data_IF_613333850103
#
_entry.id   IF_613333850103
#
_cell.length_a   1.000
_cell.length_b   1.000
_cell.length_c   1.000
_cell.angle_alpha   90.00
_cell.angle_beta   90.00
_cell.angle_gamma   90.00
#
_symmetry.space_group_name_H-M   'P 1'
#
loop_
_entity.id
_entity.type
_entity.pdbx_description
1 polymer ?
#
# COMPACT_ATOMS: atom_id res chain seq x y z
N UNK A 1 13.92 -29.07 -19.54
CA UNK A 1 12.80 -28.88 -18.03
C UNK A 1 11.86 -28.38 -18.54
N UNK A 2 10.92 -28.68 -18.33
CA UNK A 2 9.06 -28.95 -18.68
C UNK A 2 9.03 -27.19 -18.06
N UNK A 3 8.23 -26.31 -18.36
CA UNK A 3 7.78 -25.41 -17.25
C UNK A 3 6.36 -26.26 -16.89
N UNK A 4 6.14 -25.91 -15.83
CA UNK A 4 4.80 -26.43 -14.83
C UNK A 4 3.88 -24.95 -15.47
N UNK A 5 2.91 -26.52 -16.25
CA UNK A 5 1.65 -25.87 -17.28
C UNK A 5 0.47 -25.55 -15.83
N UNK A 6 0.36 -24.19 -16.16
CA UNK A 6 -0.47 -23.14 -16.08
C UNK A 6 -1.84 -24.28 -15.35
N UNK A 7 -2.61 -24.81 -14.13
CA UNK A 7 -3.51 -25.16 -14.09
C UNK A 7 -4.27 -24.51 -14.51
N UNK A 8 -5.28 -24.38 -15.77
CA UNK A 8 -6.76 -24.40 -16.01
C UNK A 8 -7.69 -24.68 -15.65
N UNK A 9 -8.74 -23.92 -14.49
CA UNK A 9 -9.94 -24.24 -14.13
C UNK A 9 -10.04 -24.23 -12.28
N UNK A 10 -9.44 -22.65 -12.09
CA UNK A 10 -9.66 -22.31 -10.84
C UNK A 10 -10.63 -21.05 -10.91
N UNK A 11 -11.80 -20.83 -9.70
CA UNK A 11 -12.39 -19.74 -9.57
C UNK A 11 -12.05 -18.72 -9.05
N UNK A 12 -11.97 -17.04 -9.32
CA UNK A 12 -11.92 -16.53 -8.13
C UNK A 12 -12.98 -15.62 -7.60
N UNK A 13 -13.28 -15.55 -6.34
CA UNK A 13 -14.52 -15.36 -5.49
C UNK A 13 -14.00 -13.78 -5.24
N UNK A 14 -14.64 -13.36 -5.52
CA UNK A 14 -14.28 -11.45 -5.02
C UNK A 14 -14.69 -11.33 -3.57
N UNK A 15 -14.12 -10.52 -2.65
CA UNK A 15 -14.28 -9.94 -1.20
C UNK A 15 -14.19 -8.80 -1.18
N UNK A 16 -13.16 -8.47 -1.86
CA UNK A 16 -13.26 -6.59 -1.77
C UNK A 16 -12.34 -5.88 -2.92
N UNK A 17 -12.39 -4.73 -3.20
CA UNK A 17 -11.87 -4.53 -4.08
C UNK A 17 -10.62 -3.30 -2.93
N UNK A 18 -9.11 -4.07 -3.51
CA UNK A 18 -7.90 -2.89 -2.48
C UNK A 18 -7.87 -1.68 -3.08
N UNK A 19 -7.57 -2.03 -4.57
CA UNK A 19 -7.20 -0.20 -5.24
C UNK A 19 -7.49 -0.96 -6.54
N UNK A 20 -7.92 0.61 -7.32
CA UNK A 20 -7.95 0.63 -8.79
C UNK A 20 -6.78 1.37 -9.28
N UNK A 21 -6.22 1.21 -9.92
CA UNK A 21 -5.42 2.20 -11.08
C UNK A 21 -5.16 2.08 -12.90
N UNK A 22 -4.77 3.00 -13.03
CA UNK A 22 -4.75 2.75 -14.94
C UNK A 22 -4.40 1.59 -15.44
N UNK A 23 -3.40 0.53 -14.59
CA UNK A 23 -3.26 -0.66 -15.11
C UNK A 23 -4.04 -1.75 -15.29
N UNK A 24 -4.49 -1.37 -13.76
CA UNK A 24 -5.14 -2.78 -12.98
C UNK A 24 -6.33 -2.60 -11.80
N UNK A 25 -6.92 -3.07 -11.94
CA UNK A 25 -7.88 -3.00 -10.08
C UNK A 25 -7.18 -4.67 -9.30
N UNK A 26 -7.22 -4.16 -8.07
CA UNK A 26 -6.33 -5.26 -7.56
C UNK A 26 -7.40 -5.60 -6.47
N UNK A 27 -8.20 -7.14 -6.63
CA UNK A 27 -8.87 -7.14 -5.63
C UNK A 27 -8.41 -8.06 -4.19
N UNK A 28 -9.15 -8.37 -3.27
CA UNK A 28 -8.69 -9.28 -2.71
C UNK A 28 -9.78 -10.54 -2.64
N UNK A 29 -9.87 -11.79 -2.31
CA UNK A 29 -11.20 -13.05 -2.51
C UNK A 29 -10.42 -14.26 -2.06
N UNK A 30 -10.91 -14.97 -2.53
CA UNK A 30 -10.68 -16.67 -2.38
C UNK A 30 -10.52 -17.28 -3.83
N UNK A 31 -9.52 -17.76 -3.96
CA UNK A 31 -8.74 -18.62 -5.21
C UNK A 31 -9.45 -19.81 -4.70
N UNK A 32 -10.48 -20.56 -5.65
CA UNK A 32 -10.93 -22.10 -5.46
C UNK A 32 -10.04 -22.47 -6.81
N UNK A 33 -8.75 -23.65 -5.94
CA UNK A 33 -8.34 -24.56 -6.83
C UNK A 33 -9.17 -25.30 -7.54
N UNK A 34 -8.88 -26.36 -8.89
CA UNK A 34 -9.60 -27.41 -9.68
C UNK A 34 -10.28 -28.74 -8.87
N UNK A 35 -9.51 -29.08 -7.73
CA UNK A 35 -10.18 -29.47 -6.69
C UNK A 35 -10.87 -29.40 -6.34
N UNK A 36 -11.13 -27.64 -5.98
CA UNK A 36 -12.45 -26.91 -4.90
C UNK A 36 -11.72 -26.37 -3.40
N UNK A 37 -10.64 -26.90 -3.14
CA UNK A 37 -9.47 -26.24 -2.04
C UNK A 37 -9.48 -24.54 -2.24
N UNK A 38 -10.23 -23.54 -1.02
CA UNK A 38 -10.26 -22.35 -1.19
C UNK A 38 -9.09 -22.25 -0.60
N UNK A 39 -8.06 -20.72 -0.77
CA UNK A 39 -7.09 -20.30 -0.70
C UNK A 39 -7.01 -18.94 -0.71
N UNK A 40 -6.49 -18.07 0.65
CA UNK A 40 -7.07 -16.67 0.58
C UNK A 40 -5.74 -15.90 -0.55
N UNK A 41 -6.47 -15.17 -1.93
CA UNK A 41 -6.04 -14.46 -2.86
C UNK A 41 -6.20 -13.28 -3.18
N UNK A 42 -5.16 -12.58 -3.95
CA UNK A 42 -5.13 -11.55 -4.15
C UNK A 42 -4.50 -11.46 -6.23
N UNK A 43 -6.30 -10.86 -6.75
CA UNK A 43 -6.63 -10.59 -8.15
C UNK A 43 -6.43 -9.38 -8.54
N UNK A 44 -5.01 -9.53 -9.58
CA UNK A 44 -4.60 -8.51 -10.11
C UNK A 44 -5.30 -8.30 -11.62
N UNK A 45 -6.68 -7.92 -11.44
CA UNK A 45 -7.58 -7.63 -12.32
C UNK A 45 -7.46 -6.30 -13.59
N UNK A 46 -6.96 -7.11 -14.89
CA UNK A 46 -6.52 -5.69 -16.25
C UNK A 46 -7.44 -6.33 -17.69
N UNK A 47 -8.71 -7.13 -17.14
CA UNK A 47 -9.52 -7.04 -18.01
C UNK A 47 -10.12 -5.88 -18.87
N UNK A 48 -10.63 -4.82 -17.94
CA UNK A 48 -11.70 -3.86 -18.32
C UNK A 48 -10.33 -2.78 -18.51
N UNK A 49 -9.46 -2.86 -18.11
CA UNK A 49 -8.86 -1.40 -18.79
C UNK A 49 -8.48 -1.04 -19.94
N UNK A 50 -7.95 0.28 -20.20
CA UNK A 50 -8.21 0.62 -21.73
C UNK A 50 -7.85 -0.11 -22.78
N UNK A 51 -8.19 -0.08 -23.64
CA UNK A 51 -7.35 -1.45 -24.88
C UNK A 51 -6.16 -1.01 -25.15
N UNK A 52 -5.68 0.27 -25.20
CA UNK A 52 -4.52 0.91 -25.75
C UNK A 52 -3.17 0.52 -24.52
N UNK A 53 -3.89 0.17 -23.46
CA UNK A 53 -3.05 0.24 -22.05
C UNK A 53 -3.15 -1.43 -21.61
N UNK A 54 -3.30 -1.85 -22.19
CA UNK A 54 -3.86 -3.91 -22.26
C UNK A 54 -2.49 -4.49 -22.89
N UNK A 55 -1.71 -3.82 -23.38
CA UNK A 55 -0.71 -4.56 -23.96
C UNK A 55 0.56 -4.57 -22.55
N UNK A 56 0.83 -3.41 -22.25
CA UNK A 56 1.77 -3.18 -20.94
C UNK A 56 1.07 -3.78 -19.84
N UNK A 57 -0.27 -3.67 -19.63
CA UNK A 57 -0.68 -4.22 -18.02
C UNK A 57 -0.42 -5.71 -18.01
N UNK A 58 -0.95 -6.19 -19.69
CA UNK A 58 -0.56 -7.76 -19.96
C UNK A 58 1.32 -8.00 -19.25
N UNK A 59 2.20 -7.34 -20.10
CA UNK A 59 3.59 -7.45 -19.75
C UNK A 59 3.83 -7.38 -18.33
N UNK A 60 3.34 -6.54 -17.29
CA UNK A 60 3.07 -6.33 -15.87
C UNK A 60 3.06 -7.72 -15.10
N UNK A 61 1.90 -7.93 -15.52
CA UNK A 61 0.96 -8.91 -15.13
C UNK A 61 2.42 -10.61 -15.07
N UNK A 62 3.05 -10.86 -16.59
CA UNK A 62 3.53 -11.85 -16.62
C UNK A 62 5.16 -11.91 -16.28
N UNK A 63 5.80 -9.90 -16.01
CA UNK A 63 6.59 -9.85 -15.47
C UNK A 63 6.58 -10.32 -13.57
N UNK A 64 5.25 -9.76 -13.12
CA UNK A 64 5.33 -10.45 -11.88
C UNK A 64 5.30 -11.63 -11.91
N UNK A 65 4.09 -12.37 -12.41
CA UNK A 65 3.84 -13.94 -12.45
C UNK A 65 5.80 -14.60 -12.35
N UNK A 66 6.75 -14.28 -13.67
CA UNK A 66 7.87 -14.61 -13.81
C UNK A 66 8.91 -14.91 -12.81
N UNK A 67 8.51 -13.45 -11.81
CA UNK A 67 9.56 -12.75 -10.79
C UNK A 67 8.60 -14.08 -9.95
N UNK A 68 7.39 -13.94 -8.95
CA UNK A 68 7.26 -14.75 -8.02
C UNK A 68 7.24 -16.23 -8.33
N UNK A 69 6.72 -16.94 -9.24
CA UNK A 69 7.46 -18.01 -9.75
C UNK A 69 8.48 -18.55 -9.70
N UNK A 70 9.28 -17.78 -9.63
CA UNK A 70 11.00 -17.24 -9.42
C UNK A 70 11.40 -17.54 -8.00
N UNK A 71 10.92 -16.45 -7.37
CA UNK A 71 10.89 -16.50 -5.70
C UNK A 71 9.88 -17.35 -5.40
N UNK A 72 9.45 -18.37 -5.50
CA UNK A 72 8.87 -19.56 -4.88
C UNK A 72 9.73 -20.47 -3.84
N UNK A 73 9.07 -20.77 -2.60
CA UNK A 73 10.32 -20.76 -1.80
C UNK A 73 11.01 -20.14 -1.29
N UNK A 74 11.05 -19.19 -1.18
CA UNK A 74 12.13 -18.25 -0.31
C UNK A 74 11.32 -17.70 0.69
N UNK A 75 9.81 -17.66 1.12
CA UNK A 75 9.42 -17.72 2.50
C UNK A 75 9.83 -15.81 2.81
N UNK A 76 9.38 -15.10 1.99
CA UNK A 76 9.33 -13.37 1.50
C UNK A 76 8.73 -12.74 0.63
N UNK A 77 8.03 -13.99 -0.16
CA UNK A 77 7.25 -13.77 -1.29
C UNK A 77 6.03 -14.51 -1.34
N UNK A 78 4.67 -14.16 -2.08
CA UNK A 78 3.52 -15.50 -2.25
C UNK A 78 3.58 -15.69 -3.47
N UNK A 79 3.09 -17.16 -3.31
CA UNK A 79 2.66 -18.39 -4.75
C UNK A 79 1.66 -17.59 -5.56
N UNK A 80 2.06 -17.92 -7.03
CA UNK A 80 1.09 -17.61 -8.26
C UNK A 80 0.26 -18.71 -8.06
N UNK A 81 -0.60 -18.52 -8.65
CA UNK A 81 -2.21 -19.21 -8.49
C UNK A 81 -2.34 -19.75 -9.75
N UNK A 82 -2.11 -18.34 -10.45
CA UNK A 82 -3.69 -18.42 -11.98
C UNK A 82 -3.04 -17.21 -12.32
N UNK A 83 -2.38 -17.41 -13.93
CA UNK A 83 -1.88 -16.01 -14.77
C UNK A 83 -2.71 -16.73 -16.43
N UNK A 84 -3.94 -15.35 -16.25
CA UNK A 84 -4.25 -15.71 -17.87
C UNK A 84 -5.07 -14.34 -18.22
N UNK A 85 -5.23 -14.77 -19.68
CA UNK A 85 -5.51 -13.32 -20.28
C UNK A 85 -6.36 -12.34 -19.45
N UNK A 86 -6.09 -11.28 -19.33
CA UNK A 86 -7.12 -10.34 -18.40
C UNK A 86 -6.81 -10.16 -16.60
N UNK A 87 -5.99 -11.04 -16.21
CA UNK A 87 -5.44 -11.29 -14.83
C UNK A 87 -4.24 -11.94 -14.04
N UNK A 88 -3.77 -11.60 -13.39
CA UNK A 88 -3.08 -12.43 -12.22
C UNK A 88 -3.67 -12.77 -11.11
N UNK A 89 -3.69 -13.59 -10.59
CA UNK A 89 -4.24 -14.47 -9.00
C UNK A 89 -3.12 -14.92 -8.26
N UNK A 90 -2.69 -14.62 -7.02
CA UNK A 90 -1.67 -14.76 -6.40
C UNK A 90 -1.91 -14.84 -4.97
N UNK A 91 -1.22 -15.88 -4.04
CA UNK A 91 -1.83 -15.94 -2.19
C UNK A 91 -1.63 -14.54 -1.64
N UNK A 92 -2.88 -14.41 -0.84
CA UNK A 92 -2.63 -13.61 -0.01
C UNK A 92 -1.87 -13.55 1.03
N UNK A 93 -1.16 -12.50 2.20
CA UNK A 93 -0.63 -12.75 3.24
C UNK A 93 -1.15 -11.48 4.14
N UNK A 94 -1.55 -12.16 5.03
CA UNK A 94 -2.08 -11.35 6.37
C UNK A 94 -1.15 -10.48 6.70
N UNK A 95 -1.22 -9.10 6.43
CA UNK A 95 -0.11 -8.11 6.84
C UNK A 95 -0.46 -6.37 6.51
N UNK A 96 0.57 -5.60 7.35
CA UNK A 96 -0.02 -4.03 7.04
C UNK A 96 1.35 -3.64 6.29
N UNK A 97 0.88 -2.97 5.34
CA UNK A 97 2.12 -1.76 4.71
C UNK A 97 2.84 -1.23 5.31
N UNK A 98 4.21 -1.39 5.19
CA UNK A 98 5.13 -1.04 6.19
C UNK A 98 4.89 0.39 6.33
N UNK A 99 4.68 1.34 5.43
CA UNK A 99 3.94 2.87 5.71
C UNK A 99 2.73 3.23 6.75
N UNK A 100 2.12 2.10 7.01
CA UNK A 100 1.34 2.40 7.48
C UNK A 100 1.95 1.10 9.15
N UNK A 101 2.41 0.12 9.28
CA UNK A 101 2.99 -0.52 10.26
C UNK A 101 4.18 0.04 11.44
N UNK A 102 5.02 0.93 10.37
CA UNK A 102 6.04 1.86 10.67
C UNK A 102 6.50 1.26 12.07
N UNK A 103 7.50 -0.29 11.49
CA UNK A 103 7.47 -1.03 13.00
C UNK A 103 9.51 -0.42 13.54
N UNK A 104 9.40 0.90 14.82
CA UNK A 104 10.50 1.80 14.75
C UNK A 104 11.03 0.45 15.77
N UNK A 105 11.96 0.66 15.76
CA UNK A 105 12.66 -0.45 16.80
C UNK A 105 12.32 -1.69 16.57
N UNK A 106 11.79 -2.48 15.45
CA UNK A 106 11.96 -3.38 15.14
C UNK A 106 13.20 -4.13 14.54
N UNK A 107 13.97 -4.86 15.66
CA UNK A 107 15.33 -5.20 14.50
C UNK A 107 14.71 -6.38 13.82
N UNK A 108 13.96 -7.32 14.38
CA UNK A 108 13.57 -8.60 13.91
C UNK A 108 12.86 -8.32 12.32
N UNK A 109 12.63 -7.73 12.52
CA UNK A 109 11.77 -7.45 10.83
C UNK A 109 12.62 -7.13 9.74
N UNK A 110 13.75 -6.00 10.35
CA UNK A 110 14.50 -5.42 9.42
C UNK A 110 15.52 -6.44 9.01
N UNK A 111 15.75 -7.59 9.84
CA UNK A 111 16.13 -8.85 9.98
C UNK A 111 16.08 -9.68 8.88
N UNK A 112 14.06 -9.71 8.76
CA UNK A 112 13.46 -10.59 8.20
C UNK A 112 13.27 -9.78 6.35
N UNK A 113 13.53 -8.92 6.82
CA UNK A 113 13.66 -7.96 5.55
C UNK A 113 14.67 -8.02 4.94
N UNK A 114 15.94 -8.20 5.15
CA UNK A 114 17.02 -8.32 4.63
C UNK A 114 17.51 -10.40 4.06
N UNK A 115 17.20 -11.15 4.66
CA UNK A 115 16.52 -12.30 4.74
C UNK A 115 16.22 -12.27 3.02
N UNK A 116 14.74 -11.97 3.03
CA UNK A 116 13.95 -12.22 2.17
C UNK A 116 14.67 -11.54 0.72
N UNK A 117 15.00 -9.75 0.95
CA UNK A 117 15.87 -9.46 -0.29
C UNK A 117 17.21 -10.49 -0.49
N UNK A 118 17.64 -10.86 0.39
CA UNK A 118 19.11 -12.25 -0.39
C UNK A 118 18.63 -13.04 -0.50
N UNK A 119 16.93 -13.64 -0.53
CA UNK A 119 16.47 -14.71 -1.35
C UNK A 119 16.32 -14.38 -2.70
N UNK A 120 15.83 -13.74 -3.16
CA UNK A 120 15.23 -12.47 -3.97
C UNK A 120 16.62 -12.57 -5.06
N UNK A 121 17.75 -12.11 -4.40
CA UNK A 121 18.86 -11.83 -5.24
C UNK A 121 19.18 -12.78 -5.49
N UNK A 122 19.11 -14.01 -4.37
CA UNK A 122 20.31 -15.36 -4.73
C UNK A 122 19.38 -15.85 -6.02
N UNK A 123 18.43 -15.53 -6.33
CA UNK A 123 17.34 -16.55 -7.56
C UNK A 123 17.31 -15.61 -8.72
N UNK A 124 18.35 -14.31 -8.98
CA UNK A 124 18.76 -13.48 -9.98
C UNK A 124 17.73 -12.72 -10.03
N UNK A 125 16.96 -12.41 -8.95
CA UNK A 125 15.62 -11.09 -9.35
C UNK A 125 16.44 -10.25 -9.01
N UNK A 126 15.86 -8.62 -9.34
CA UNK A 126 16.37 -7.23 -8.99
C UNK A 126 14.61 -7.11 -9.09
N UNK A 127 14.02 -6.37 -7.90
CA UNK A 127 13.00 -6.04 -7.59
C UNK A 127 12.56 -4.51 -8.17
N UNK A 128 13.64 -3.68 -8.21
CA UNK A 128 13.58 -2.50 -8.43
C UNK A 128 12.53 -1.47 -8.53
N UNK A 129 11.69 -1.37 -7.41
CA UNK A 129 10.72 -0.78 -6.71
C UNK A 129 10.45 -1.14 -5.11
N UNK A 130 11.40 -1.22 -4.75
CA UNK A 130 11.71 -1.06 -3.18
C UNK A 130 11.91 0.53 -2.06
N UNK A 131 12.06 1.63 -2.91
CA UNK A 131 11.82 2.52 -2.95
C UNK A 131 10.23 2.80 -1.83
N UNK A 132 9.74 2.24 -2.27
CA UNK A 132 7.73 2.60 -2.00
C UNK A 132 7.70 1.53 -0.88
N UNK A 133 7.57 2.24 0.77
CA UNK A 133 7.64 1.65 1.37
C UNK A 133 6.56 0.15 1.73
N UNK A 134 5.35 0.84 0.91
CA UNK A 134 4.32 -0.16 0.42
C UNK A 134 4.33 -1.48 -0.13
N UNK A 135 5.86 -1.44 -0.80
CA UNK A 135 6.15 -2.64 -1.43
C UNK A 135 6.99 -3.73 -0.64
N UNK A 136 7.09 -3.62 1.03
CA UNK A 136 7.19 -4.11 1.84
C UNK A 136 5.91 -4.27 2.74
N UNK A 137 5.44 -5.72 3.20
CA UNK A 137 4.46 -6.01 3.87
C UNK A 137 5.06 -6.17 5.50
N UNK A 138 4.42 -6.16 6.76
CA UNK A 138 4.46 -6.28 7.96
C UNK A 138 3.86 -7.74 7.99
N UNK A 139 3.93 -9.01 7.64
CA UNK A 139 3.00 -10.04 8.23
C UNK A 139 2.70 -9.82 9.63
N UNK A 140 1.05 -10.93 9.82
CA UNK A 140 0.96 -11.34 10.95
C UNK A 140 2.20 -11.82 12.11
N UNK A 141 3.17 -13.03 11.69
CA UNK A 141 3.90 -13.74 11.90
C UNK A 141 5.64 -12.93 12.01
N UNK A 142 5.30 -11.37 12.15
CA UNK A 142 5.87 -10.79 11.77
C UNK A 142 7.25 -10.64 11.14
N UNK A 143 7.03 -11.62 9.98
CA UNK A 143 8.11 -11.47 9.15
C UNK A 143 7.50 -10.08 7.94
N UNK A 144 8.73 -9.95 7.08
CA UNK A 144 8.79 -9.24 6.10
C UNK A 144 9.17 -9.80 4.88
N UNK A 145 7.51 -9.48 4.43
CA UNK A 145 7.29 -9.75 2.89
C UNK A 145 6.88 -8.95 1.44
N UNK A 146 8.13 -9.15 0.70
CA UNK A 146 8.42 -8.54 -0.67
C UNK A 146 6.94 -8.83 -1.28
N UNK A 147 6.15 -7.12 -1.81
CA UNK A 147 5.23 -7.15 -2.74
C UNK A 147 5.40 -6.49 -3.85
N UNK A 148 4.21 -6.71 -4.79
CA UNK A 148 4.28 -5.92 -5.87
C UNK A 148 5.53 -6.07 -7.15
N UNK A 149 5.79 -7.23 -7.65
CA UNK A 149 7.31 -7.67 -8.81
C UNK A 149 6.82 -7.24 -10.00
N UNK A 150 5.81 -6.20 -10.58
CA UNK A 150 5.33 -5.56 -11.40
C UNK A 150 6.77 -5.17 -12.51
N UNK A 151 7.53 -4.58 -11.72
CA UNK A 151 9.09 -4.23 -12.22
C UNK A 151 10.25 -4.82 -12.09
N UNK A 152 9.95 -6.01 -11.49
CA UNK A 152 10.92 -6.65 -11.09
C UNK A 152 11.32 -7.44 -12.15
N UNK A 153 12.95 -7.30 -11.84
CA UNK A 153 13.47 -7.86 -13.22
C UNK A 153 14.70 -9.41 -13.28
N UNK A 154 13.90 -10.33 -13.86
CA UNK A 154 14.90 -11.74 -13.54
C UNK A 154 15.79 -12.48 -14.77
N UNK A 155 17.22 -12.15 -14.29
CA UNK A 155 18.28 -12.49 -14.85
C UNK A 155 18.72 -14.15 -15.29
N UNK A 156 19.74 -13.88 -16.35
CA UNK A 156 19.86 -15.81 -16.41
C UNK A 156 21.28 -15.75 -15.33
N UNK A 157 22.24 -14.59 -15.48
CA UNK A 157 23.08 -14.67 -14.30
C UNK A 157 23.83 -13.36 -13.79
N UNK A 158 24.56 -13.39 -12.77
CA UNK A 158 25.01 -11.97 -12.18
C UNK A 158 25.44 -11.45 -12.85
N UNK A 159 24.92 -10.89 -14.32
CA UNK A 159 25.78 -9.30 -14.86
C UNK A 159 26.15 -8.41 -13.86
N UNK A 160 27.05 -7.85 -14.82
CA UNK A 160 26.79 -6.13 -14.01
C UNK A 160 25.74 -5.47 -14.26
N UNK A 161 24.74 -5.74 -14.59
CA UNK A 161 23.54 -5.06 -14.66
C UNK A 161 22.69 -5.64 -13.27
N UNK A 162 22.82 -6.79 -13.40
CA UNK A 162 22.11 -7.55 -11.87
C UNK A 162 22.56 -6.85 -11.05
N UNK A 163 24.10 -6.96 -10.85
CA UNK A 163 24.76 -6.18 -9.39
C UNK A 163 24.19 -4.61 -9.12
N UNK A 164 24.14 -3.74 -10.71
CA UNK A 164 23.57 -2.34 -9.81
C UNK A 164 22.04 -2.44 -9.39
N UNK A 165 21.10 -3.28 -10.23
CA UNK A 165 19.74 -3.24 -10.27
C UNK A 165 19.65 -3.67 -8.20
N UNK A 166 20.34 -5.07 -8.56
CA UNK A 166 20.72 -5.40 -6.86
C UNK A 166 20.87 -4.43 -5.62
N UNK A 167 21.64 -3.71 -6.12
CA UNK A 167 22.23 -2.63 -5.13
C UNK A 167 21.44 -1.59 -5.17
N UNK A 168 20.88 -1.05 -6.11
CA UNK A 168 19.67 -0.12 -5.42
C UNK A 168 18.35 -0.74 -4.69
N UNK A 169 17.91 -1.76 -5.12
CA UNK A 169 17.23 -2.55 -4.36
C UNK A 169 17.82 -2.45 -2.56
N UNK A 170 19.27 -2.77 -2.58
CA UNK A 170 19.91 -2.27 -1.53
C UNK A 170 19.41 -1.26 -0.41
N UNK A 171 20.07 -0.43 -1.48
CA UNK A 171 20.26 1.10 -0.80
C UNK A 171 19.05 1.34 -0.62
N UNK A 172 17.66 1.13 -0.85
CA UNK A 172 16.36 1.13 -0.72
C UNK A 172 15.82 1.07 0.29
N UNK A 173 16.08 -0.73 0.52
CA UNK A 173 15.73 -1.45 1.57
C UNK A 173 16.29 -0.32 3.18
N UNK A 174 17.63 -0.02 2.72
CA UNK A 174 18.43 0.53 3.98
C UNK A 174 18.09 2.38 4.32
N UNK A 175 17.06 3.08 2.78
CA UNK A 175 16.39 3.80 3.55
C UNK A 175 15.61 3.62 4.55
N UNK A 176 14.20 2.56 4.08
CA UNK A 176 13.70 2.08 4.93
C UNK A 176 14.06 2.02 6.41
N UNK A 177 15.00 0.93 6.17
CA UNK A 177 15.74 0.94 7.94
C UNK A 177 16.04 2.17 8.31
N UNK A 178 16.73 2.64 7.84
CA UNK A 178 17.73 4.45 8.62
C UNK A 178 15.36 5.25 8.83
N UNK A 179 15.08 5.18 8.52
CA UNK A 179 13.75 5.83 8.57
C UNK A 179 13.06 5.28 10.14
N UNK A 180 13.26 3.93 10.33
CA UNK A 180 12.59 3.45 11.36
C UNK A 180 13.42 2.78 12.26
N UNK A 181 14.34 2.76 12.26
CA UNK A 181 15.58 2.11 12.51
C UNK A 181 17.08 2.57 12.78
N UNK A 182 17.01 4.15 13.14
CA UNK A 182 18.56 5.14 12.25
C UNK A 182 19.42 4.53 13.55
N UNK A 183 19.09 4.19 14.45
CA UNK A 183 20.64 3.89 15.42
C UNK A 183 21.24 2.37 15.55
N UNK A 184 20.42 1.37 14.89
CA UNK A 184 20.64 0.09 13.93
C UNK A 184 21.59 0.01 13.14
N UNK A 185 21.83 0.86 12.23
CA UNK A 185 22.52 0.81 11.18
C UNK A 185 24.07 0.49 11.65
N UNK A 186 24.78 -0.32 10.69
CA UNK A 186 25.86 -0.56 10.31
C UNK A 186 26.61 0.56 10.14
N UNK A 187 27.88 0.81 10.10
CA UNK A 187 29.00 1.20 9.97
C UNK A 187 29.01 1.26 7.99
N UNK A 188 28.84 -0.13 7.76
CA UNK A 188 28.67 -0.29 6.09
C UNK A 188 27.59 0.28 5.50
N UNK A 189 26.50 0.17 5.94
CA UNK A 189 24.98 0.85 5.54
C UNK A 189 24.90 1.90 5.63
N UNK A 190 25.91 2.72 6.62
CA UNK A 190 25.92 4.08 5.81
C UNK A 190 26.61 4.20 5.12
N UNK A 191 27.86 4.20 4.87
CA UNK A 191 28.50 3.88 3.83
C UNK A 191 27.52 3.77 2.50
N UNK A 192 27.15 2.52 2.00
CA UNK A 192 26.31 2.82 1.17
C UNK A 192 24.95 3.41 0.92
N UNK A 193 24.63 4.07 2.15
CA UNK A 193 23.63 4.98 2.18
C UNK A 193 24.24 6.52 1.35
N UNK A 194 25.32 6.72 2.10
CA UNK A 194 25.98 7.86 1.36
C UNK A 194 26.15 7.87 0.46
N UNK A 195 26.37 6.86 -0.59
CA UNK A 195 27.18 6.56 -1.58
C UNK A 195 26.31 6.59 -2.90
N UNK A 196 25.58 8.01 -3.30
CA UNK A 196 24.70 8.49 -4.25
C UNK A 196 25.14 7.52 -5.80
N UNK A 197 24.30 6.77 -6.22
CA UNK A 197 24.59 6.41 -6.90
C UNK A 197 24.51 6.83 -8.34
N UNK A 198 25.21 6.39 -9.44
CA UNK A 198 25.54 7.30 -10.28
C UNK A 198 24.15 7.08 -11.32
N UNK A 199 23.77 5.69 -11.47
CA UNK A 199 22.17 5.39 -11.80
C UNK A 199 21.20 6.55 -11.19
N UNK A 200 21.22 6.66 -10.05
CA UNK A 200 20.26 8.09 -9.53
C UNK A 200 20.89 9.44 -10.07
N UNK A 201 22.16 9.60 -10.27
CA UNK A 201 22.80 10.83 -10.61
C UNK A 201 21.79 10.90 -12.10
N UNK A 202 22.11 10.30 -13.10
CA UNK A 202 22.07 9.86 -14.53
C UNK A 202 20.50 10.16 -14.46
N UNK A 203 19.53 8.76 -13.89
CA UNK A 203 18.08 9.21 -14.05
C UNK A 203 17.40 10.56 -12.98
N UNK A 204 17.75 11.46 -12.69
CA UNK A 204 17.34 12.30 -12.23
C UNK A 204 18.03 13.64 -13.22
N UNK A 205 18.65 13.67 -13.88
CA UNK A 205 19.07 14.28 -14.85
C UNK A 205 18.57 14.11 -16.35
N UNK A 206 18.10 12.70 -16.80
CA UNK A 206 17.50 12.35 -17.98
C UNK A 206 16.26 11.89 -17.85
N UNK A 207 16.00 10.80 -17.18
CA UNK A 207 14.89 10.15 -16.66
C UNK A 207 13.65 10.40 -16.31
N UNK A 208 14.16 11.51 -15.20
CA UNK A 208 12.67 11.99 -14.51
C UNK A 208 11.86 12.83 -15.08
N UNK A 209 12.11 13.61 -16.57
CA UNK A 209 11.97 14.17 -16.83
C UNK A 209 10.86 13.58 -18.09
N UNK A 210 11.45 12.59 -18.58
CA UNK A 210 10.71 11.99 -19.49
C UNK A 210 9.69 10.97 -18.84
N UNK A 211 9.87 10.19 -17.91
CA UNK A 211 9.44 10.07 -16.74
C UNK A 211 7.93 11.00 -16.30
N UNK A 212 8.23 12.01 -15.46
CA UNK A 212 7.01 12.63 -15.52
C UNK A 212 6.14 13.11 -16.27
N UNK A 213 6.82 13.40 -17.73
CA UNK A 213 5.64 13.32 -18.66
C UNK A 213 4.87 12.84 -19.16
N UNK A 214 5.52 11.56 -18.78
CA UNK A 214 4.22 10.48 -19.82
C UNK A 214 3.74 9.72 -18.44
N UNK A 215 4.01 10.28 -17.60
CA UNK A 215 2.95 9.82 -16.00
C UNK A 215 2.02 11.26 -15.68
N UNK A 216 2.62 12.23 -15.94
CA UNK A 216 1.57 13.24 -15.17
C UNK A 216 1.20 13.52 -16.94
N UNK A 217 1.26 13.56 -17.63
CA UNK A 217 0.43 14.40 -19.09
C UNK A 217 0.37 13.32 -20.37
N UNK A 218 0.33 11.81 -20.01
CA UNK A 218 -0.38 10.67 -21.23
C UNK A 218 -0.73 9.84 -19.93
N UNK A 219 -0.59 9.29 -18.66
CA UNK A 219 -0.95 8.41 -17.98
C UNK A 219 -1.68 8.84 -16.60
N UNK A 220 -2.17 10.24 -16.66
CA UNK A 220 -2.32 11.00 -15.18
C UNK A 220 -2.32 9.75 -13.96
N UNK A 221 -0.91 9.85 -13.78
CA UNK A 221 -0.17 8.83 -12.81
C UNK A 221 0.38 9.85 -11.73
N UNK A 222 0.05 10.09 -10.23
CA UNK A 222 0.54 10.90 -9.19
C UNK A 222 1.36 9.52 -8.43
N UNK A 223 2.87 10.06 -8.31
CA UNK A 223 3.23 8.83 -7.07
C UNK A 223 3.43 9.51 -5.57
N UNK A 224 2.21 9.01 -4.87
CA UNK A 224 1.78 9.60 -3.93
C UNK A 224 2.23 8.77 -2.30
N UNK A 225 3.28 8.22 -2.35
CA UNK A 225 3.55 7.40 -1.54
C UNK A 225 2.45 7.05 -0.64
N UNK A 226 1.54 6.34 -1.62
CA UNK A 226 0.37 5.81 -0.97
C UNK A 226 -0.74 6.27 -0.48
N UNK A 227 -0.91 7.53 -0.30
CA UNK A 227 -1.99 8.14 -0.07
C UNK A 227 -2.73 8.81 -1.63
N UNK A 228 -3.99 9.26 -1.31
CA UNK A 228 -4.50 9.84 -2.72
C UNK A 228 -3.68 11.09 -2.49
N UNK A 229 -3.71 12.32 -4.19
CA UNK A 229 -3.62 13.28 -4.41
C UNK A 229 -4.84 14.51 -3.41
N UNK A 230 -5.59 14.11 -3.22
CA UNK A 230 -6.75 14.68 -2.86
C UNK A 230 -6.19 14.85 -0.94
N UNK A 231 -6.12 13.86 -0.10
CA UNK A 231 -5.67 13.80 1.10
C UNK A 231 -4.12 14.47 1.28
N UNK A 232 -3.30 14.68 -0.45
CA UNK A 232 -2.10 15.41 0.34
C UNK A 232 -2.21 16.53 -0.41
N UNK A 233 -3.32 17.27 -0.85
CA UNK A 233 -2.92 18.83 -1.07
C UNK A 233 -4.27 19.42 -0.58
N UNK A 234 -5.40 18.62 -0.18
CA UNK A 234 -6.49 19.72 0.37
C UNK A 234 -6.78 18.77 2.25
N UNK A 235 -6.66 17.65 2.35
CA UNK A 235 -6.30 16.97 3.76
C UNK A 235 -6.07 18.16 4.19
N UNK A 236 -4.59 18.88 4.46
CA UNK A 236 -4.42 19.60 5.43
C UNK A 236 -5.39 21.13 5.60
N UNK A 237 -5.93 21.68 4.40
CA UNK A 237 -6.35 22.63 4.49
C UNK A 237 -8.33 22.36 4.57
N UNK A 238 -8.62 21.35 4.58
CA UNK A 238 -9.99 20.80 5.43
C UNK A 238 -9.87 20.50 6.67
N UNK A 239 -8.89 19.51 7.09
CA UNK A 239 -8.44 19.76 8.76
C UNK A 239 -8.02 21.02 8.81
N UNK A 240 -7.97 22.02 8.87
CA UNK A 240 -7.61 23.82 9.33
C UNK A 240 -9.21 23.75 9.51
N UNK A 241 -9.96 23.87 8.43
CA UNK A 241 -11.45 24.93 8.31
C UNK A 241 -12.12 24.19 9.56
N UNK A 242 -12.14 22.39 9.56
CA UNK A 242 -13.00 21.96 10.53
C UNK A 242 -11.99 22.10 12.04
N UNK A 243 -11.09 22.46 12.31
CA UNK A 243 -10.39 22.64 13.33
C UNK A 243 -10.81 24.04 13.88
N UNK A 244 -11.22 25.07 12.95
CA UNK A 244 -11.71 26.51 13.47
C UNK A 244 -13.10 25.84 13.48
N UNK A 245 -13.78 25.28 13.98
CA UNK A 245 -15.01 25.19 14.59
C UNK A 245 -15.35 25.08 16.02
N UNK A 246 -16.07 25.74 16.78
CA UNK A 246 -16.13 25.36 18.20
C UNK A 246 -15.96 24.19 18.86
N UNK A 247 -15.74 23.72 20.07
CA UNK A 247 -15.76 22.66 20.27
C UNK A 247 -14.99 21.22 19.54
N UNK A 248 -14.32 21.95 17.99
CA UNK A 248 -13.56 20.68 17.58
C UNK A 248 -12.50 20.63 18.39
N UNK A 249 -12.00 19.68 18.84
CA UNK A 249 -10.32 19.45 19.87
C UNK A 249 -9.43 18.70 18.57
N UNK A 250 -10.19 18.18 17.52
CA UNK A 250 -8.88 17.55 16.56
C UNK A 250 -9.45 16.76 15.60
N UNK A 251 -9.31 17.15 14.23
CA UNK A 251 -9.09 16.47 13.01
C UNK A 251 -8.10 15.85 12.69
N UNK A 252 -8.60 14.43 11.82
CA UNK A 252 -7.44 13.35 11.35
C UNK A 252 -8.21 13.12 9.85
N UNK A 253 -7.26 13.68 8.92
CA UNK A 253 -7.66 13.07 7.52
C UNK A 253 -7.19 11.79 6.77
N UNK A 254 -7.77 10.94 6.60
CA UNK A 254 -7.56 9.59 5.92
C UNK A 254 -7.76 9.71 4.39
N UNK A 255 -7.51 9.00 3.32
CA UNK A 255 -7.96 8.74 2.22
C UNK A 255 -8.09 7.58 1.81
N UNK A 256 -8.93 7.22 1.28
CA UNK A 256 -9.48 5.56 0.82
C UNK A 256 -9.95 5.39 -0.74
N UNK A 257 -9.25 4.00 -1.29
CA UNK A 257 -10.18 3.99 -2.60
C UNK A 257 -11.09 3.72 -2.84
N UNK A 258 -11.81 4.42 -3.79
CA UNK A 258 -13.11 4.86 -4.00
C UNK A 258 -13.29 4.09 -5.69
N UNK A 259 -14.82 3.70 -5.80
CA UNK A 259 -15.03 2.54 -7.01
C UNK A 259 -14.20 3.56 -8.69
N UNK A 260 -14.44 5.03 -8.00
CA UNK A 260 -13.99 5.56 -9.77
C UNK A 260 -12.97 5.82 -10.04
N UNK A 261 -12.14 4.80 -9.70
CA UNK A 261 -10.35 5.53 -9.24
C UNK A 261 -9.87 6.51 -9.07
N UNK A 262 -10.59 7.03 -8.10
CA UNK A 262 -9.87 7.59 -7.50
C UNK A 262 -9.89 7.97 -5.85
N UNK A 263 -9.44 8.70 -4.88
CA UNK A 263 -9.39 8.37 -3.78
C UNK A 263 -10.04 9.28 -2.65
N UNK A 264 -11.25 8.73 -2.05
CA UNK A 264 -11.90 9.66 -1.58
C UNK A 264 -11.42 9.90 -0.12
N UNK A 265 -11.56 10.65 0.71
CA UNK A 265 -11.35 11.41 1.95
C UNK A 265 -12.17 11.13 3.14
N UNK A 266 -11.81 10.42 4.12
CA UNK A 266 -12.50 10.01 5.72
C UNK A 266 -12.16 11.05 6.61
N UNK A 267 -12.69 12.02 7.17
CA UNK A 267 -12.61 12.78 8.24
C UNK A 267 -12.75 12.40 9.49
N UNK A 268 -12.07 12.20 10.50
CA UNK A 268 -12.20 11.91 11.71
C UNK A 268 -12.22 13.16 12.56
N UNK A 269 -13.01 13.43 13.21
CA UNK A 269 -13.20 15.07 14.19
C UNK A 269 -13.50 14.52 15.59
N UNK A 270 -12.75 14.80 16.21
CA UNK A 270 -13.01 15.39 18.03
C UNK A 270 -13.54 15.78 18.06
N UNK A 271 -14.92 16.05 18.45
CA UNK A 271 -15.91 16.99 19.19
C UNK A 271 -17.05 16.28 20.20
N UNK A 272 -16.60 16.40 21.15
CA UNK A 272 -17.10 15.58 22.28
C UNK A 272 -18.84 16.41 22.92
N UNK A 273 -19.78 15.87 21.70
CA UNK A 273 -21.18 16.84 21.95
C UNK A 273 -21.36 18.30 21.75
N UNK A 274 -20.39 18.82 21.04
CA UNK A 274 -20.27 20.01 20.81
C UNK A 274 -20.58 20.43 19.17
N UNK A 275 -20.29 19.80 18.18
CA UNK A 275 -20.37 20.14 17.03
C UNK A 275 -21.03 19.17 16.37
N UNK A 276 -22.26 19.44 15.51
CA UNK A 276 -22.94 18.72 14.52
C UNK A 276 -22.55 18.07 13.28
N UNK A 277 -23.09 17.24 12.59
CA UNK A 277 -22.60 16.80 11.03
C UNK A 277 -22.73 17.88 10.05
N UNK A 278 -24.17 18.77 10.03
CA UNK A 278 -24.35 19.57 10.15
C UNK A 278 -23.48 21.18 9.72
N UNK A 279 -23.32 21.42 11.28
CA UNK A 279 -22.26 22.61 11.07
C UNK A 279 -20.93 22.85 10.38
N UNK A 280 -20.26 21.03 10.63
CA UNK A 280 -18.91 21.14 10.31
C UNK A 280 -18.90 20.84 8.77
N UNK A 281 -19.99 20.54 8.11
CA UNK A 281 -20.64 20.18 6.54
C UNK A 281 -20.89 21.99 6.17
N UNK A 282 -21.27 22.93 6.38
CA UNK A 282 -21.67 24.47 6.26
C UNK A 282 -20.62 24.86 6.33
N UNK A 283 -19.74 24.51 7.49
CA UNK A 283 -18.36 25.08 7.58
C UNK A 283 -17.74 25.22 6.35
N UNK A 284 -17.42 23.54 5.96
CA UNK A 284 -16.34 23.27 4.85
C UNK A 284 -17.31 24.12 3.63
N UNK A 285 -18.51 23.89 3.14
CA UNK A 285 -18.90 24.92 1.97
C UNK A 285 -18.68 26.19 2.30
N UNK A 286 -18.19 27.06 3.11
CA UNK A 286 -18.32 28.54 3.18
C UNK A 286 -16.78 28.98 3.23
N UNK A 287 -15.89 27.71 3.98
CA UNK A 287 -14.54 28.16 4.24
C UNK A 287 -13.51 27.63 2.61
N UNK A 288 -14.50 26.60 2.24
CA UNK A 288 -13.40 25.78 0.85
C UNK A 288 -14.62 25.48 -0.25
N UNK A 289 -15.45 26.32 -0.90
CA UNK A 289 -16.39 26.43 -1.75
C UNK A 289 -15.88 25.33 -2.96
N UNK A 290 -14.62 25.48 -3.28
CA UNK A 290 -14.24 24.97 -4.95
C UNK A 290 -13.73 23.39 -4.56
N UNK A 291 -13.40 23.45 -3.13
CA UNK A 291 -12.88 21.90 -2.96
C UNK A 291 -14.09 20.74 -2.03
N UNK A 292 -14.15 19.76 -3.13
CA UNK A 292 -14.82 18.64 -2.99
C UNK A 292 -15.19 18.23 -0.93
N UNK A 293 -16.37 18.03 -0.30
CA UNK A 293 -15.92 17.84 0.93
C UNK A 293 -15.58 16.38 0.96
N UNK A 294 -14.98 16.00 2.46
CA UNK A 294 -15.10 14.37 2.41
C UNK A 294 -15.88 13.71 2.40
N UNK A 295 -16.22 12.26 1.48
CA UNK A 295 -17.13 11.54 1.29
C UNK A 295 -17.73 11.00 2.86
N UNK A 296 -16.77 10.46 3.57
CA UNK A 296 -16.66 10.79 5.25
C UNK A 296 -16.81 11.19 6.26
N UNK A 297 -17.65 11.87 6.94
CA UNK A 297 -17.36 12.67 8.31
C UNK A 297 -18.13 12.09 9.40
N UNK A 298 -17.07 11.68 10.38
CA UNK A 298 -17.64 11.23 11.74
C UNK A 298 -16.90 11.71 12.89
N UNK A 299 -17.73 12.27 13.54
CA UNK A 299 -17.75 12.86 15.06
C UNK A 299 -17.66 11.75 15.81
N UNK A 300 -16.61 11.67 16.50
CA UNK A 300 -16.22 11.03 17.39
C UNK A 300 -15.94 11.65 18.87
N UNK A 301 -16.11 11.06 20.27
CA UNK A 301 -16.06 11.85 21.62
C UNK A 301 -14.38 11.89 21.65
N UNK A 302 -13.27 11.03 21.16
CA UNK A 302 -12.28 10.75 21.29
C UNK A 302 -11.54 9.94 20.05
N UNK A 303 -10.07 10.69 19.56
CA UNK A 303 -9.57 10.21 18.79
C UNK A 303 -8.32 9.09 19.30
N UNK A 304 -8.03 7.70 18.93
CA UNK A 304 -6.46 7.21 19.61
C UNK A 304 -5.37 8.06 19.71
N UNK A 305 -4.96 7.70 20.54
CA UNK A 305 -3.12 8.90 20.61
C UNK A 305 -2.32 7.66 21.12
N UNK A 306 -1.35 8.17 20.91
CA UNK A 306 -0.02 7.45 21.31
C UNK A 306 0.14 7.34 22.69
N UNK A 307 1.37 7.32 23.14
CA UNK A 307 2.06 7.56 24.31
C UNK A 307 2.42 9.08 24.92
N UNK A 308 2.51 9.51 23.20
CA UNK A 308 2.96 10.89 23.34
C UNK A 308 1.79 11.85 23.12
N UNK A 309 1.00 11.14 23.10
CA UNK A 309 -0.32 12.09 22.78
C UNK A 309 -0.91 12.45 21.45
N UNK A 310 -0.13 12.14 20.52
CA UNK A 310 -0.06 12.35 18.60
C UNK A 310 -1.63 11.32 18.36
N UNK A 311 -2.42 11.43 17.82
CA UNK A 311 -3.40 10.93 16.92
C UNK A 311 -2.79 10.04 16.26
N UNK A 312 -3.14 8.66 16.41
CA UNK A 312 -3.00 7.27 16.03
C UNK A 312 -3.12 7.05 14.23
N UNK A 313 -2.87 8.05 13.82
CA UNK A 313 -2.76 7.79 12.25
C UNK A 313 -2.85 6.64 11.46
N UNK A 314 -2.07 5.53 11.61
CA UNK A 314 -1.99 4.14 11.40
C UNK A 314 -3.08 3.42 11.71
N UNK A 315 -3.63 3.74 12.74
CA UNK A 315 -5.07 3.13 13.26
C UNK A 315 -6.35 3.41 12.46
N UNK A 316 -6.41 5.05 12.07
CA UNK A 316 -7.68 5.33 11.38
C UNK A 316 -7.40 4.94 10.27
N UNK A 317 -5.85 5.01 9.70
CA UNK A 317 -6.11 4.25 7.84
C UNK A 317 -6.36 3.27 7.95
N UNK A 318 -6.25 2.56 8.61
CA UNK A 318 -6.72 0.71 8.87
C UNK A 318 -8.48 1.16 8.73
N UNK A 319 -9.09 1.71 9.57
CA UNK A 319 -10.47 2.05 9.56
C UNK A 319 -10.75 2.96 8.21
N UNK A 320 -10.28 3.66 7.85
CA UNK A 320 -10.52 4.05 6.37
C UNK A 320 -10.33 3.38 5.41
N UNK A 321 -9.49 2.42 5.14
CA UNK A 321 -9.09 1.52 4.42
C UNK A 321 -9.77 -0.27 4.18
N UNK A 322 -10.85 0.05 5.44
CA UNK A 322 -11.78 -1.20 5.67
C UNK A 322 -10.96 -2.57 6.23
N UNK A 323 -9.82 -2.09 6.82
CA UNK A 323 -8.64 -3.07 6.63
C UNK A 323 -8.64 -3.51 8.46
N UNK A 324 -10.22 -3.46 9.10
CA UNK A 324 -10.06 -3.86 11.04
C UNK A 324 -9.74 -5.26 11.32
N UNK A 325 -9.64 -6.11 10.54
CA UNK A 325 -8.86 -7.45 10.68
C UNK A 325 -7.32 -7.17 11.17
N UNK A 326 -6.73 -6.61 10.47
CA UNK A 326 -5.25 -5.85 10.26
C UNK A 326 -4.88 -4.82 12.11
N UNK A 327 -6.31 -4.52 12.65
CA UNK A 327 -5.65 -3.61 13.58
C UNK A 327 -5.17 -4.76 14.39
N UNK A 328 -5.28 -5.79 15.17
CA UNK A 328 -5.21 -6.40 15.90
C UNK A 328 -3.54 -6.59 15.62
N UNK A 329 -2.43 -6.29 14.59
CA UNK A 329 -1.32 -6.37 14.33
C UNK A 329 -0.53 -5.34 15.12
N UNK A 330 -1.34 -4.29 15.49
CA UNK A 330 -1.05 -3.12 16.21
C UNK A 330 -1.05 -2.85 17.63
N UNK A 331 -0.04 -2.47 18.43
CA UNK A 331 -0.10 -2.66 19.53
C UNK A 331 -0.58 -0.86 20.18
N UNK A 332 -1.67 -1.32 21.28
CA UNK A 332 -2.52 0.05 21.73
C UNK A 332 -2.44 0.20 22.96
N UNK A 333 -2.91 1.26 23.79
CA UNK A 333 -3.13 1.12 24.98
C UNK A 333 -4.30 1.02 25.24
N UNK A 334 -5.06 0.72 26.60
CA UNK A 334 -6.10 0.86 27.24
C UNK A 334 -7.17 1.75 26.60
N UNK A 335 -6.70 2.87 26.73
CA UNK A 335 -7.50 3.90 26.37
C UNK A 335 -7.62 4.43 24.53
N UNK A 336 -6.63 4.14 23.89
CA UNK A 336 -6.57 4.71 22.80
C UNK A 336 -7.75 2.95 22.05
N UNK A 337 -7.44 1.78 22.27
CA UNK A 337 -8.29 0.55 22.07
C UNK A 337 -9.44 1.68 22.41
N UNK A 338 -10.30 1.87 23.44
CA UNK A 338 -11.36 2.04 23.86
C UNK A 338 -11.93 3.41 23.01
N UNK A 339 -10.98 4.46 22.15
CA UNK A 339 -11.73 5.20 21.91
C UNK A 339 -11.34 4.44 19.54
N UNK A 340 -10.64 4.05 19.85
CA UNK A 340 -10.33 2.97 18.35
C UNK A 340 -11.93 2.08 18.55
N UNK A 341 -12.42 1.69 19.27
CA UNK A 341 -13.86 0.43 19.39
C UNK A 341 -14.70 1.60 18.94
N UNK A 342 -15.12 2.67 19.58
CA UNK A 342 -16.11 3.70 19.29
C UNK A 342 -16.04 3.94 17.94
N UNK A 343 -14.99 4.55 17.08
CA UNK A 343 -14.52 4.99 15.82
C UNK A 343 -14.98 3.93 15.29
N UNK A 344 -14.73 2.52 15.07
CA UNK A 344 -15.05 1.52 14.93
C UNK A 344 -16.44 1.30 14.68
N UNK A 345 -17.52 1.33 15.82
CA UNK A 345 -18.55 1.01 15.39
C UNK A 345 -19.15 1.64 14.70
N UNK A 346 -19.43 3.12 14.94
CA UNK A 346 -19.99 4.22 13.71
C UNK A 346 -19.38 4.34 12.82
N UNK A 347 -18.21 3.16 12.28
CA UNK A 347 -17.63 3.64 11.36
C UNK A 347 -18.61 3.72 10.03
N UNK A 348 -18.29 4.97 8.84
CA UNK A 348 -19.43 5.26 7.47
C UNK A 348 -18.93 4.32 6.39
N UNK A 349 -18.31 3.75 6.37
CA UNK A 349 -17.34 2.88 5.02
C UNK A 349 -17.78 1.32 5.11
N UNK A 350 -18.89 1.34 5.71
CA UNK A 350 -19.54 -0.53 5.91
C UNK A 350 -19.96 -0.48 4.54
N UNK A 351 -20.37 0.53 3.52
CA UNK A 351 -20.67 -0.01 1.93
C UNK A 351 -19.60 -0.41 1.14
N UNK A 352 -18.43 0.17 1.83
CA UNK A 352 -17.24 0.20 0.88
C UNK A 352 -16.77 -1.44 0.91
N UNK A 353 -17.20 -2.23 1.17
CA UNK A 353 -16.92 -3.86 0.53
C UNK A 353 -17.94 -3.85 -0.37
N UNK A 354 -17.42 -3.70 -1.43
CA UNK A 354 -17.88 -4.22 -2.53
C UNK A 354 -18.73 -5.79 -2.00
N UNK A 355 -19.93 -5.87 -1.81
CA UNK A 355 -20.62 -7.19 -1.77
C UNK A 355 -21.26 -6.96 -3.17
N UNK A 356 -20.62 -7.27 -4.24
CA UNK A 356 -21.25 -8.00 -5.18
C UNK A 356 -23.05 -8.49 -4.90
N UNK A 357 -23.58 -7.57 -5.83
CA UNK A 357 -25.25 -8.26 -5.89
C UNK A 357 -25.58 -9.08 -6.09
N UNK A 358 -26.59 -9.38 -5.22
CA UNK A 358 -27.35 -10.75 -5.86
C UNK A 358 -27.67 -11.04 -7.27
#
# INVERSE_FOLDING_TARGET
MTEPTSSSGGAFELDTVLKRDTFSTIERGLWRDAQGNAFPAVRRNYAEVKWWVKPLARHFARREARALRRAEGSGHTVPVYALEEGYLVRGFVDGIPLQIAKPRGDLAFFASARKGLREVHRRNIAHNDLAKPQNWLYAADGRAVLMDFQLAMVFSKRSKAFRVAAYEDIRHFLKQKRSYCPEALTARERKILARKSLFTRVWMKTGKRVYNFVTRRLLNYHDTEGRGPRAMEQGPRIAAVLAGVEGVRAVHICDFPTAGHSFGLYAFVEAPGAATEEELRARLAAGLPDILPPEHLQIVAALPRDAEGAVRDDLLRLVALNQIDQLALLSRSPEADAALAAVIRDRRNLSDRVRGGI
#
